data_IF_695620669054
#
_entry.id   IF_695620669054
#
_cell.length_a   1.000
_cell.length_b   1.000
_cell.length_c   1.000
_cell.angle_alpha   90.00
_cell.angle_beta   90.00
_cell.angle_gamma   90.00
#
_symmetry.space_group_name_H-M   'P 1'
#
loop_
_entity.id
_entity.type
_entity.pdbx_description
1 polymer ?
#
# COMPACT_ATOMS: atom_id res chain seq x y z
N UNK A 1 -6.44 37.13 0.68
CA UNK A 1 -6.95 35.81 0.10
C UNK A 1 -6.65 34.88 0.46
N UNK A 2 -5.25 34.05 0.45
CA UNK A 2 -4.98 33.08 0.57
C UNK A 2 -4.66 32.80 2.46
N UNK A 3 -4.64 33.62 3.26
CA UNK A 3 -4.45 32.96 4.58
C UNK A 3 -5.60 32.16 4.72
N UNK A 4 -6.66 32.41 4.89
CA UNK A 4 -7.95 30.90 5.43
C UNK A 4 -7.45 29.28 4.90
N UNK A 5 -6.68 28.68 4.10
CA UNK A 5 -6.11 27.62 4.12
C UNK A 5 -5.12 27.75 4.37
N UNK A 6 -3.75 28.33 4.76
CA UNK A 6 -2.54 28.11 5.32
C UNK A 6 -2.71 27.15 6.65
N UNK A 7 -3.38 26.34 6.92
CA UNK A 7 -3.91 25.68 8.32
C UNK A 7 -2.37 24.45 8.66
N UNK A 8 -2.18 24.57 9.31
CA UNK A 8 -1.24 23.32 9.67
C UNK A 8 -1.91 21.89 10.03
N UNK A 9 -1.91 21.40 9.21
CA UNK A 9 -1.83 20.14 9.15
C UNK A 9 -1.80 19.10 9.49
N UNK A 10 -0.34 19.08 9.75
CA UNK A 10 0.87 18.38 10.60
C UNK A 10 0.90 18.89 11.56
N UNK A 11 0.39 19.04 12.80
CA UNK A 11 0.76 19.15 14.42
C UNK A 11 1.11 18.07 15.20
N UNK A 12 2.20 18.20 16.01
CA UNK A 12 2.16 17.49 16.63
C UNK A 12 1.32 17.22 18.07
N UNK A 13 1.13 16.19 18.59
CA UNK A 13 0.14 15.51 20.10
C UNK A 13 0.64 16.21 20.97
N UNK A 14 0.14 16.62 22.24
CA UNK A 14 0.81 17.11 23.34
C UNK A 14 1.98 15.80 23.66
N UNK A 15 2.01 14.62 23.68
CA UNK A 15 2.81 13.53 23.82
C UNK A 15 3.84 13.39 23.02
N UNK A 16 4.05 14.39 21.88
CA UNK A 16 4.78 14.78 20.39
C UNK A 16 4.89 13.94 19.75
N UNK A 17 3.44 12.81 19.34
CA UNK A 17 3.40 12.29 18.27
C UNK A 17 2.88 13.36 17.27
N UNK A 18 3.00 12.21 15.97
CA UNK A 18 2.62 12.78 14.73
C UNK A 18 1.16 11.99 13.92
N UNK A 19 -0.12 12.41 14.07
CA UNK A 19 -0.33 11.55 14.19
C UNK A 19 -1.07 11.20 12.26
N UNK A 20 -0.67 12.43 11.47
CA UNK A 20 -0.92 12.39 10.16
C UNK A 20 -0.04 11.60 9.59
N UNK A 21 1.51 11.34 10.19
CA UNK A 21 2.50 10.19 9.87
C UNK A 21 1.38 9.18 10.28
N UNK A 22 0.96 9.19 11.29
CA UNK A 22 1.13 7.22 12.05
C UNK A 22 -0.33 7.02 10.86
N UNK A 23 -0.85 7.66 10.61
CA UNK A 23 -2.30 7.64 10.18
C UNK A 23 -2.24 7.16 8.29
N UNK A 24 -0.48 7.64 7.76
CA UNK A 24 -0.41 7.54 6.91
C UNK A 24 0.02 5.79 6.57
N UNK A 25 0.94 5.10 7.80
CA UNK A 25 1.57 4.54 8.01
C UNK A 25 0.25 2.90 7.90
N UNK A 26 -0.78 3.45 9.05
CA UNK A 26 -1.91 2.49 8.40
C UNK A 26 -2.78 2.43 7.10
N UNK A 27 -2.71 3.67 6.78
CA UNK A 27 -2.99 3.45 5.14
C UNK A 27 -2.12 2.84 4.41
N UNK A 28 -1.02 2.71 4.55
CA UNK A 28 -0.25 1.56 4.00
C UNK A 28 -0.20 0.10 4.51
N UNK A 29 -0.85 -0.03 5.70
CA UNK A 29 -0.97 -1.73 6.19
C UNK A 29 -2.30 -1.85 5.76
N UNK A 30 -3.02 -0.99 5.54
CA UNK A 30 -4.42 -1.35 5.01
C UNK A 30 -4.29 -1.39 3.60
N UNK A 31 -3.57 -0.72 2.69
CA UNK A 31 -3.31 -0.84 1.53
C UNK A 31 -5.09 0.03 0.42
N UNK A 32 -5.10 -0.22 -0.54
CA UNK A 32 -6.06 0.51 -1.23
C UNK A 32 -7.39 0.66 -1.19
N UNK A 33 -7.40 -0.76 -0.40
CA UNK A 33 -9.00 -0.56 -0.24
C UNK A 33 -9.43 -0.10 1.31
N UNK A 34 -8.61 0.54 1.92
CA UNK A 34 -9.56 0.74 3.61
C UNK A 34 -9.83 2.21 3.14
N UNK A 35 -9.40 3.00 1.69
CA UNK A 35 -9.60 4.38 1.37
C UNK A 35 -11.31 4.46 1.41
N UNK A 36 -11.80 3.81 0.22
CA UNK A 36 -12.79 4.30 -0.49
C UNK A 36 -13.75 4.59 0.84
N UNK A 37 -13.67 3.14 1.93
CA UNK A 37 -14.69 3.48 3.42
C UNK A 37 -14.24 5.31 4.17
N UNK A 38 -12.99 5.25 4.30
CA UNK A 38 -12.45 6.46 5.16
C UNK A 38 -12.52 7.72 4.23
N UNK A 39 -13.04 8.06 3.17
CA UNK A 39 -13.63 8.49 2.19
C UNK A 39 -15.22 8.85 2.03
N UNK A 40 -15.29 7.58 2.26
CA UNK A 40 -16.95 6.82 2.45
C UNK A 40 -17.56 7.78 3.57
N UNK A 41 -17.11 7.02 4.74
CA UNK A 41 -17.11 7.66 5.96
C UNK A 41 -16.85 8.96 6.24
N UNK A 42 -15.70 9.66 5.76
CA UNK A 42 -15.39 10.88 5.92
C UNK A 42 -16.90 12.04 5.15
N UNK A 43 -17.03 11.44 3.85
CA UNK A 43 -18.27 12.36 3.52
C UNK A 43 -19.63 12.12 4.15
N UNK A 44 -20.42 11.04 3.96
CA UNK A 44 -21.44 10.53 5.18
C UNK A 44 -21.28 11.25 6.36
N UNK A 45 -20.16 11.56 7.24
CA UNK A 45 -19.97 12.54 8.35
C UNK A 45 -19.78 13.63 8.56
N UNK A 46 -19.55 13.94 6.73
CA UNK A 46 -19.84 15.47 6.45
C UNK A 46 -21.30 15.82 5.98
N UNK A 47 -22.22 14.50 5.53
CA UNK A 47 -23.81 15.27 4.90
C UNK A 47 -24.03 15.07 6.29
N UNK A 48 -24.03 14.09 7.28
CA UNK A 48 -24.58 14.18 8.72
C UNK A 48 -24.05 15.22 9.64
N UNK A 49 -22.98 15.97 9.57
CA UNK A 49 -23.23 17.03 9.62
C UNK A 49 -23.46 18.23 9.54
N UNK A 50 -23.45 18.18 7.85
CA UNK A 50 -24.60 19.30 7.15
C UNK A 50 -25.75 19.05 7.24
N UNK A 51 -26.53 17.93 7.36
CA UNK A 51 -28.04 17.67 7.82
C UNK A 51 -28.60 18.52 9.23
N UNK A 52 -27.18 17.76 10.15
CA UNK A 52 -27.53 18.27 11.37
C UNK A 52 -27.84 19.69 12.07
N UNK A 53 -27.12 20.33 11.63
CA UNK A 53 -26.86 21.87 10.86
C UNK A 53 -27.86 22.69 10.13
N UNK A 54 -28.86 22.07 8.67
CA UNK A 54 -30.11 22.19 8.22
C UNK A 54 -31.14 22.25 9.31
N UNK A 55 -30.96 20.80 10.00
CA UNK A 55 -32.32 20.72 11.21
C UNK A 55 -32.01 21.62 12.66
N UNK A 56 -30.90 21.93 13.17
CA UNK A 56 -30.82 22.94 14.24
C UNK A 56 -31.13 24.16 13.21
N UNK A 57 -30.77 24.50 12.25
CA UNK A 57 -31.12 26.12 11.69
C UNK A 57 -33.21 25.99 11.33
N UNK A 58 -33.33 25.21 11.14
CA UNK A 58 -34.67 25.08 10.76
C UNK A 58 -35.44 24.93 12.17
N UNK A 59 -35.01 23.91 13.40
CA UNK A 59 -35.52 24.02 14.63
C UNK A 59 -34.99 25.68 15.29
N UNK A 60 -34.47 26.66 15.03
CA UNK A 60 -34.57 28.19 15.64
C UNK A 60 -35.46 28.45 14.87
N UNK A 61 -35.75 28.56 13.54
CA UNK A 61 -36.49 29.40 12.76
C UNK A 61 -37.95 28.73 12.74
N UNK A 62 -38.17 27.43 13.55
CA UNK A 62 -39.54 26.99 14.06
C UNK A 62 -39.71 27.63 15.42
N UNK A 63 -38.55 27.40 16.55
CA UNK A 63 -38.64 28.10 17.64
C UNK A 63 -39.29 29.72 17.84
N UNK A 64 -38.32 30.30 16.64
CA UNK A 64 -39.07 32.04 16.71
C UNK A 64 -40.95 32.13 15.82
N UNK A 65 -40.98 31.03 14.88
CA UNK A 65 -42.76 31.09 14.83
C UNK A 65 -43.54 30.47 15.97
N UNK A 66 -43.11 29.48 17.20
CA UNK A 66 -44.23 29.41 18.24
C UNK A 66 -44.67 30.41 19.26
N UNK A 67 -44.16 31.54 19.05
CA UNK A 67 -44.78 32.38 19.87
C UNK A 67 -46.26 32.93 19.85
N UNK A 68 -46.99 32.56 19.38
CA UNK A 68 -48.48 32.25 19.47
C UNK A 68 -49.40 31.40 18.64
N UNK A 69 -49.43 30.25 19.41
CA UNK A 69 -50.87 29.83 19.34
C UNK A 69 -51.36 28.36 20.22
N UNK A 70 -51.54 28.68 21.73
CA UNK A 70 -52.08 27.06 22.58
C UNK A 70 -53.00 26.36 21.61
N UNK A 71 -52.84 24.54 21.25
CA UNK A 71 -53.68 23.90 21.95
C UNK A 71 -53.42 22.48 21.68
N UNK A 72 -53.91 21.61 21.62
CA UNK A 72 -53.76 19.79 22.06
C UNK A 72 -53.93 19.26 20.79
N UNK A 73 -52.93 18.01 20.31
CA UNK A 73 -52.94 16.48 19.69
C UNK A 73 -51.86 15.54 20.54
N UNK A 74 -52.47 14.42 20.36
CA UNK A 74 -51.96 13.46 20.62
C UNK A 74 -51.02 13.00 19.32
N UNK A 75 -49.21 12.94 19.49
CA UNK A 75 -48.33 12.52 18.37
C UNK A 75 -48.73 10.87 18.33
N UNK A 76 -49.19 10.27 17.52
CA UNK A 76 -48.95 8.90 16.59
C UNK A 76 -47.38 9.40 16.83
N UNK A 77 -46.57 8.52 17.05
CA UNK A 77 -44.56 8.47 16.40
C UNK A 77 -44.84 7.42 15.19
N UNK A 78 -44.02 8.51 14.29
CA UNK A 78 -44.17 7.83 12.92
C UNK A 78 -43.03 6.53 13.06
N UNK A 79 -43.93 5.58 12.63
CA UNK A 79 -43.19 3.66 12.32
C UNK A 79 -42.62 4.13 11.41
N UNK A 80 -42.73 5.30 10.02
CA UNK A 80 -41.78 4.93 8.91
C UNK A 80 -40.56 5.61 9.38
N UNK A 81 -39.95 6.32 9.96
CA UNK A 81 -39.16 6.80 10.62
C UNK A 81 -38.10 5.72 10.76
N UNK A 82 -38.98 4.53 11.68
CA UNK A 82 -38.24 3.85 12.07
C UNK A 82 -37.64 2.74 11.27
N UNK A 83 -38.57 2.51 10.11
CA UNK A 83 -38.37 1.37 9.31
C UNK A 83 -37.44 1.88 8.27
N UNK A 84 -37.15 2.92 7.97
CA UNK A 84 -36.13 3.32 7.15
C UNK A 84 -34.81 3.25 7.70
N UNK A 85 -34.58 3.59 8.62
CA UNK A 85 -33.64 3.44 9.62
C UNK A 85 -32.85 2.04 9.54
N UNK A 86 -34.22 0.96 9.79
CA UNK A 86 -33.67 -0.87 10.03
C UNK A 86 -33.33 -1.00 8.39
N UNK A 87 -34.03 -0.55 7.05
CA UNK A 87 -33.45 -0.82 5.86
C UNK A 87 -31.90 -0.38 5.87
N UNK A 88 -31.93 1.18 6.26
CA UNK A 88 -30.50 1.40 5.65
C UNK A 88 -29.59 0.55 6.63
N UNK A 89 -29.74 0.42 7.61
CA UNK A 89 -28.95 -0.40 8.58
C UNK A 89 -28.32 -1.83 8.49
N UNK A 90 -29.67 -2.54 7.78
CA UNK A 90 -29.49 -3.84 6.89
C UNK A 90 -28.46 -4.01 5.69
N UNK A 91 -28.68 -3.12 4.69
CA UNK A 91 -27.91 -2.30 3.65
C UNK A 91 -26.09 -1.94 3.75
N UNK A 92 -26.65 -1.39 4.92
CA UNK A 92 -24.75 -0.96 5.68
C UNK A 92 -24.09 -2.31 6.33
N UNK A 93 -24.83 -2.71 6.63
CA UNK A 93 -24.68 -4.42 6.96
C UNK A 93 -24.24 -5.62 5.99
N UNK A 94 -24.91 -5.64 4.84
CA UNK A 94 -24.43 -5.96 3.43
C UNK A 94 -23.29 -5.89 3.04
N UNK A 95 -22.94 -4.48 3.00
CA UNK A 95 -22.32 -3.97 2.02
C UNK A 95 -21.02 -4.12 3.24
N UNK A 96 -21.06 -3.85 4.45
CA UNK A 96 -19.82 -4.54 5.61
C UNK A 96 -19.36 -6.11 5.04
N UNK A 97 -20.55 -6.47 4.65
CA UNK A 97 -19.91 -8.44 4.83
C UNK A 97 -19.65 -8.85 3.35
N UNK A 98 -20.29 -7.66 2.26
CA UNK A 98 -19.29 -8.08 0.88
C UNK A 98 -18.18 -7.55 0.54
N UNK A 99 -17.89 -6.22 1.14
CA UNK A 99 -16.83 -5.39 1.81
C UNK A 99 -15.07 -6.22 2.48
N UNK A 100 -16.03 -7.36 3.38
CA UNK A 100 -15.26 -7.94 4.16
C UNK A 100 -14.31 -9.31 3.52
N UNK A 101 -15.39 -9.81 2.44
CA UNK A 101 -14.79 -10.54 1.64
C UNK A 101 -14.31 -9.92 0.12
N UNK A 102 -14.05 -9.08 0.25
CA UNK A 102 -13.06 -7.82 -0.79
C UNK A 102 -11.98 -7.30 0.22
N UNK A 103 -11.34 -8.73 1.20
CA UNK A 103 -9.81 -7.99 2.13
C UNK A 103 -8.90 -8.34 0.97
N UNK A 104 -8.68 -7.81 -0.66
CA UNK A 104 -7.35 -8.10 -0.91
C UNK A 104 -6.07 -7.71 -0.44
N UNK A 105 -5.42 -8.29 0.10
CA UNK A 105 -4.11 -7.72 0.35
C UNK A 105 -3.07 -7.72 -0.84
N UNK A 106 -2.08 -6.66 -0.66
CA UNK A 106 -1.07 -5.92 -1.47
C UNK A 106 0.28 -6.19 -0.40
N UNK A 107 0.29 -7.42 -0.73
CA UNK A 107 2.11 -7.53 -0.24
C UNK A 107 2.61 -7.29 -1.10
N UNK A 108 4.27 -7.18 -0.92
CA UNK A 108 5.57 -6.42 -1.56
C UNK A 108 6.34 -7.06 -0.82
N UNK A 109 7.11 -7.78 -1.58
CA UNK A 109 8.43 -8.66 -1.35
C UNK A 109 9.64 -8.37 -1.85
N UNK A 110 10.62 -7.80 -1.61
CA UNK A 110 12.02 -7.45 -1.70
C UNK A 110 13.08 -8.69 -0.90
N UNK A 111 14.15 -9.15 -2.14
CA UNK A 111 14.89 -10.01 -1.90
C UNK A 111 16.30 -9.50 -3.02
N UNK A 112 17.36 -9.24 -1.79
CA UNK A 112 18.92 -9.41 -2.63
C UNK A 112 19.87 -10.31 -2.19
N UNK A 113 19.53 -10.61 -3.67
CA UNK A 113 20.62 -11.75 -3.98
C UNK A 113 22.01 -11.19 -4.36
N UNK A 114 22.84 -12.67 -4.25
CA UNK A 114 24.60 -12.01 -5.11
C UNK A 114 24.49 -10.85 -6.04
N UNK A 115 23.68 -11.72 -7.14
CA UNK A 115 24.06 -10.98 -8.45
C UNK A 115 22.59 -10.73 -8.82
N UNK A 116 21.76 -10.81 -8.45
CA UNK A 116 20.13 -10.49 -8.71
C UNK A 116 19.86 -9.48 -7.37
N UNK A 117 18.52 -8.65 -7.86
CA UNK A 117 17.53 -8.15 -6.97
C UNK A 117 16.45 -8.51 -7.46
N UNK A 118 15.00 -9.17 -6.36
CA UNK A 118 13.61 -9.71 -6.91
C UNK A 118 13.06 -8.71 -6.31
N UNK A 119 11.87 -8.37 -6.30
CA UNK A 119 10.33 -7.40 -6.56
C UNK A 119 9.26 -8.28 -6.71
N UNK A 120 8.99 -9.04 -5.98
CA UNK A 120 7.96 -9.64 -6.06
C UNK A 120 6.74 -8.96 -5.53
N UNK A 121 5.23 -8.76 -6.15
CA UNK A 121 4.11 -7.74 -5.45
C UNK A 121 2.84 -8.78 -5.63
N UNK A 122 1.86 -9.06 -4.89
CA UNK A 122 0.58 -9.53 -4.66
C UNK A 122 0.02 -8.97 -5.71
N UNK A 123 -0.88 -9.66 -6.77
CA UNK A 123 -1.28 -8.46 -7.90
C UNK A 123 -2.80 -8.94 -7.14
N UNK A 124 -3.62 -7.73 -7.18
CA UNK A 124 -5.10 -7.75 -7.12
C UNK A 124 -5.58 -8.56 -8.70
N UNK A 125 -6.52 -9.50 -8.44
CA UNK A 125 -7.41 -10.29 -9.85
C UNK A 125 -8.13 -8.71 -10.10
N UNK A 126 -7.83 -9.14 -11.39
CA UNK A 126 -8.60 -7.59 -12.02
C UNK A 126 -10.01 -8.07 -12.73
N UNK A 127 -10.71 -6.94 -13.11
CA UNK A 127 -12.09 -7.76 -13.57
C UNK A 127 -11.41 -7.78 -14.42
N UNK A 128 -12.82 -9.40 -15.31
CA UNK A 128 -12.39 -9.05 -16.91
C UNK A 128 -13.17 -8.28 -17.63
N UNK A 129 -13.28 -7.13 -17.53
CA UNK A 129 -13.44 -5.61 -18.41
C UNK A 129 -12.17 -4.77 -17.93
N UNK A 130 -11.72 -4.98 -17.21
CA UNK A 130 -10.69 -3.74 -16.69
C UNK A 130 -9.22 -4.24 -17.77
N UNK A 131 -8.33 -3.85 -18.33
CA UNK A 131 -7.29 -3.40 -18.40
C UNK A 131 -6.09 -3.95 -17.50
N UNK A 132 -5.90 -5.11 -17.84
CA UNK A 132 -4.62 -5.55 -16.39
C UNK A 132 -3.18 -4.71 -16.45
N UNK A 133 -3.01 -3.86 -17.63
CA UNK A 133 -1.37 -3.01 -17.72
C UNK A 133 -1.92 -1.71 -16.90
N UNK A 134 -2.58 -1.43 -16.27
CA UNK A 134 -3.17 -0.07 -15.94
C UNK A 134 -2.99 -0.34 -14.33
N UNK A 135 -2.98 -1.68 -13.85
CA UNK A 135 -2.84 -1.82 -12.23
C UNK A 135 -1.03 -2.33 -12.07
N UNK A 136 -0.14 -1.46 -12.23
CA UNK A 136 1.01 -1.53 -12.10
C UNK A 136 1.22 -1.34 -10.56
N UNK A 137 2.38 -2.06 -9.77
CA UNK A 137 2.78 -1.69 -8.62
C UNK A 137 3.62 -1.30 -8.83
N UNK A 138 5.11 -2.24 -9.52
CA UNK A 138 6.11 -2.45 -9.92
C UNK A 138 6.41 -0.92 -11.06
N UNK A 139 7.58 -0.01 -10.92
CA UNK A 139 7.73 0.43 -11.98
C UNK A 139 9.45 1.15 -11.66
N UNK A 140 9.68 0.90 -13.32
CA UNK A 140 11.11 1.62 -13.43
C UNK A 140 11.35 2.79 -13.20
N UNK A 141 11.95 3.42 -12.19
CA UNK A 141 12.42 4.69 -12.27
C UNK A 141 13.53 5.01 -12.92
N UNK A 142 14.33 4.31 -13.36
CA UNK A 142 15.51 4.74 -14.34
C UNK A 142 16.03 2.79 -15.17
N UNK A 143 16.77 3.03 -16.04
CA UNK A 143 17.31 0.99 -16.47
C UNK A 143 17.76 0.26 -15.24
N UNK A 144 18.17 1.00 -13.95
CA UNK A 144 19.19 -0.06 -13.18
C UNK A 144 18.19 0.05 -11.63
N UNK A 145 17.10 0.96 -12.23
CA UNK A 145 16.47 1.53 -10.56
C UNK A 145 15.08 1.12 -10.86
N UNK A 146 14.52 -0.06 -10.05
CA UNK A 146 13.44 -0.16 -9.73
C UNK A 146 12.32 0.07 -8.28
N UNK A 147 11.14 0.27 -8.31
CA UNK A 147 10.26 0.59 -7.51
C UNK A 147 9.02 -0.13 -7.14
N UNK A 148 9.14 -0.65 -5.95
CA UNK A 148 7.70 -1.29 -5.82
C UNK A 148 7.18 -0.55 -4.46
N UNK A 149 5.33 -0.31 -4.60
CA UNK A 149 5.20 0.33 -3.44
C UNK A 149 3.49 -0.28 -3.16
N UNK A 150 3.45 0.37 -1.64
CA UNK A 150 2.26 -0.26 -0.42
C UNK A 150 1.47 0.88 -0.23
N UNK A 151 0.76 0.99 -0.48
CA UNK A 151 -0.46 2.50 -0.02
C UNK A 151 -1.35 2.56 -1.47
N UNK A 152 -1.43 4.33 -1.10
CA UNK A 152 -2.46 5.13 -2.29
C UNK A 152 -1.48 4.97 -3.77
N UNK A 153 -2.30 4.70 -4.71
CA UNK A 153 -1.86 4.93 -6.27
C UNK A 153 -1.33 6.02 -6.53
N UNK A 154 -2.38 7.08 -6.39
CA UNK A 154 -2.22 8.38 -6.65
C UNK A 154 -1.33 9.12 -6.19
N UNK A 155 -0.60 8.72 -4.93
CA UNK A 155 0.33 9.58 -4.15
C UNK A 155 1.67 9.00 -4.72
N UNK A 156 1.58 7.79 -4.82
CA UNK A 156 2.45 6.66 -5.94
C UNK A 156 2.81 7.32 -7.06
N UNK A 157 1.94 7.67 -7.79
CA UNK A 157 2.06 7.90 -9.28
C UNK A 157 2.86 9.16 -9.18
N UNK A 158 2.35 10.38 -8.56
CA UNK A 158 3.36 11.57 -7.78
C UNK A 158 4.82 11.13 -7.69
N UNK A 159 4.89 10.52 -6.83
CA UNK A 159 6.28 9.70 -6.37
C UNK A 159 7.21 9.72 -7.23
N UNK A 160 6.70 8.42 -8.05
CA UNK A 160 7.58 8.35 -9.53
C UNK A 160 7.91 9.06 -10.00
N UNK A 161 7.21 9.96 -10.78
CA UNK A 161 6.98 10.63 -11.87
C UNK A 161 7.90 11.53 -11.26
N UNK A 162 7.96 12.00 -9.98
CA UNK A 162 9.21 12.85 -9.17
C UNK A 162 10.65 12.46 -9.33
N UNK A 163 10.72 10.90 -9.26
CA UNK A 163 11.96 10.19 -8.84
C UNK A 163 12.00 10.19 -10.69
N UNK A 164 11.82 9.95 -11.13
CA UNK A 164 12.12 9.52 -12.70
C UNK A 164 12.86 11.06 -13.12
N UNK A 165 11.92 12.27 -13.12
CA UNK A 165 12.13 13.87 -13.44
C UNK A 165 14.07 14.13 -12.72
N UNK A 166 14.08 12.91 -11.09
CA UNK A 166 15.31 13.59 -10.63
C UNK A 166 16.27 12.32 -11.19
N UNK A 167 16.01 11.27 -11.88
CA UNK A 167 16.91 10.58 -12.04
C UNK A 167 18.04 10.90 -13.08
N UNK A 168 17.12 11.53 -14.33
CA UNK A 168 17.38 12.09 -15.28
C UNK A 168 18.24 13.50 -15.11
N UNK A 169 17.54 14.49 -14.50
CA UNK A 169 18.19 15.62 -13.73
C UNK A 169 19.58 15.32 -12.80
N UNK A 170 20.07 14.03 -12.25
CA UNK A 170 21.56 13.71 -11.78
C UNK A 170 22.13 13.47 -12.82
N UNK A 171 21.27 12.59 -13.40
CA UNK A 171 22.47 11.92 -15.01
C UNK A 171 22.92 13.23 -15.71
N UNK A 172 21.85 14.35 -15.78
CA UNK A 172 22.33 15.50 -16.88
C UNK A 172 23.89 16.35 -16.15
N UNK A 173 23.04 16.47 -14.76
CA UNK A 173 24.24 17.21 -13.86
C UNK A 173 25.78 16.58 -14.00
N UNK A 174 25.69 15.17 -13.28
CA UNK A 174 26.93 14.49 -13.15
C UNK A 174 27.10 13.65 -13.93
N UNK A 175 26.69 13.55 -15.42
CA UNK A 175 27.23 12.30 -16.46
C UNK A 175 26.43 11.19 -15.88
N UNK A 176 26.73 10.66 -14.65
CA UNK A 176 26.48 9.04 -14.46
C UNK A 176 25.25 9.13 -13.72
N UNK A 177 24.62 7.93 -13.75
CA UNK A 177 23.39 7.54 -13.20
C UNK A 177 23.37 7.54 -11.51
N UNK A 178 21.89 7.83 -11.34
CA UNK A 178 21.69 7.59 -9.89
C UNK A 178 22.59 6.49 -9.38
N UNK A 179 23.08 6.66 -7.85
CA UNK A 179 22.78 5.47 -6.91
C UNK A 179 21.52 5.35 -6.15
N UNK A 180 21.44 4.36 -6.22
CA UNK A 180 20.25 3.31 -5.30
C UNK A 180 20.03 4.42 -4.06
N UNK A 181 20.91 4.79 -3.25
CA UNK A 181 20.92 4.86 -2.28
C UNK A 181 20.90 6.81 -2.20
N UNK A 182 20.94 7.61 -3.42
CA UNK A 182 21.19 8.76 -3.69
C UNK A 182 19.44 8.75 -4.22
N UNK A 183 19.05 8.01 -5.15
CA UNK A 183 17.34 8.18 -5.29
C UNK A 183 16.58 7.88 -4.31
N UNK A 184 16.69 7.05 -3.77
CA UNK A 184 16.00 6.87 -2.20
C UNK A 184 16.05 7.73 -1.38
N UNK A 185 17.39 8.17 -0.78
CA UNK A 185 17.36 9.95 0.27
C UNK A 185 16.15 10.74 -0.55
N UNK A 186 16.37 11.18 -1.59
CA UNK A 186 15.18 12.29 -2.58
C UNK A 186 14.19 11.60 -2.60
N UNK A 187 13.77 10.43 -2.13
CA UNK A 187 12.33 10.23 -2.44
C UNK A 187 11.98 10.32 -0.96
N UNK A 188 12.86 9.98 0.41
CA UNK A 188 12.74 10.21 1.21
C UNK A 188 12.35 11.84 1.73
N UNK A 189 13.29 12.57 1.16
CA UNK A 189 13.24 13.91 1.49
C UNK A 189 11.96 14.51 0.98
N UNK A 190 11.53 13.98 0.10
CA UNK A 190 10.16 14.33 -0.93
C UNK A 190 9.33 14.23 0.07
N UNK A 191 9.06 12.64 0.66
CA UNK A 191 7.95 12.64 1.51
C UNK A 191 7.94 13.85 2.72
N UNK A 192 9.24 13.99 3.48
CA UNK A 192 9.95 14.51 4.76
C UNK A 192 9.27 15.83 4.61
N UNK A 193 9.49 16.50 3.35
CA UNK A 193 9.13 18.08 3.40
C UNK A 193 7.37 18.03 3.07
N UNK A 194 6.61 17.23 2.65
CA UNK A 194 5.42 17.08 3.33
C UNK A 194 4.95 16.48 4.56
N UNK A 195 5.51 16.23 5.37
CA UNK A 195 5.10 16.12 6.83
C UNK A 195 5.20 17.15 7.38
N UNK A 196 6.29 18.36 7.16
CA UNK A 196 6.68 19.47 7.83
C UNK A 196 6.07 20.54 6.87
N UNK A 197 5.49 20.48 6.10
CA UNK A 197 5.17 22.23 5.04
C UNK A 197 4.04 21.93 5.85
N UNK A 198 3.50 23.37 5.66
CA UNK A 198 1.56 24.13 5.86
C UNK A 198 1.19 23.68 4.82
N UNK A 199 -0.44 23.19 4.67
CA UNK A 199 -1.37 22.79 3.79
C UNK A 199 -1.45 21.68 2.83
N UNK A 200 -0.34 20.88 3.46
CA UNK A 200 0.28 19.76 2.96
C UNK A 200 -0.16 18.27 3.76
N UNK A 201 -0.75 17.14 3.55
CA UNK A 201 -0.81 15.98 3.94
C UNK A 201 0.42 15.12 3.70
N UNK A 202 0.95 14.69 4.55
CA UNK A 202 1.95 13.01 3.99
C UNK A 202 1.54 12.23 3.08
N UNK A 203 2.81 11.41 2.31
CA UNK A 203 2.25 10.52 1.15
C UNK A 203 1.57 9.04 2.02
N UNK A 204 1.04 8.64 1.52
CA UNK A 204 0.22 7.17 2.14
C UNK A 204 0.85 6.26 1.68
N UNK A 205 2.03 6.37 1.42
CA UNK A 205 2.95 5.18 0.94
C UNK A 205 4.29 5.02 1.32
N UNK A 206 4.46 3.86 1.59
CA UNK A 206 5.59 2.43 1.73
C UNK A 206 6.39 2.34 0.14
N UNK A 207 8.04 2.29 0.04
CA UNK A 207 8.36 2.10 -0.94
C UNK A 207 9.11 1.03 -0.60
N UNK A 208 9.11 0.01 -1.40
CA UNK A 208 10.46 -0.91 -1.77
C UNK A 208 11.62 -0.30 -2.91
N UNK A 209 12.70 0.66 -2.74
CA UNK A 209 13.58 0.76 -3.62
C UNK A 209 14.74 -0.26 -4.08
N UNK A 210 15.03 -1.06 -5.47
CA UNK A 210 15.75 -1.31 -5.89
C UNK A 210 17.11 -1.27 -6.88
N UNK A 211 17.78 -1.74 -6.94
CA UNK A 211 18.93 -1.52 -8.16
C UNK A 211 20.17 -2.32 -7.90
N UNK A 212 20.97 -1.55 -8.99
CA UNK A 212 22.20 -2.02 -8.63
C UNK A 212 23.05 -1.01 -9.36
N UNK A 213 24.00 -0.38 -8.22
CA UNK A 213 24.71 0.65 -9.05
C UNK A 213 26.26 0.01 -9.53
N UNK A 214 27.06 0.66 -9.78
CA UNK A 214 27.97 0.77 -11.14
C UNK A 214 29.24 -0.27 -10.33
N UNK A 215 29.14 -0.47 -8.92
CA UNK A 215 29.93 -1.58 -8.36
C UNK A 215 29.20 -3.23 -8.46
N UNK A 216 28.09 -2.69 -8.68
CA UNK A 216 27.86 -4.33 -9.36
C UNK A 216 26.92 -4.92 -8.09
N UNK A 217 27.13 -4.08 -7.09
CA UNK A 217 26.52 -4.60 -6.06
C UNK A 217 25.02 -4.48 -5.49
N UNK A 218 23.89 -4.87 -5.58
CA UNK A 218 22.31 -5.42 -5.36
C UNK A 218 22.30 -4.09 -4.57
N UNK A 219 21.17 -3.89 -4.18
CA UNK A 219 20.99 -3.01 -3.05
C UNK A 219 19.32 -2.74 -2.73
N UNK A 220 18.78 -2.69 -1.61
CA UNK A 220 16.74 -2.80 -1.60
C UNK A 220 17.11 -1.89 -0.22
N UNK A 221 15.94 -0.92 -0.38
CA UNK A 221 16.17 -0.01 0.77
C UNK A 221 14.44 -0.07 0.58
N UNK A 222 13.99 0.43 2.11
CA UNK A 222 12.16 0.93 2.17
C UNK A 222 12.37 2.40 2.37
N UNK A 223 11.56 2.94 1.80
CA UNK A 223 10.84 4.03 2.75
C UNK A 223 9.92 4.51 3.12
N UNK A 224 9.19 4.87 3.89
CA UNK A 224 8.34 5.59 4.91
C UNK A 224 7.64 6.60 5.10
N UNK A 225 6.32 6.70 5.47
CA UNK A 225 5.76 8.17 4.96
C UNK A 225 6.23 8.90 5.69
N UNK A 226 6.69 9.16 7.05
CA UNK A 226 7.68 9.66 7.80
C UNK A 226 9.07 10.65 7.33
N UNK A 227 9.18 10.17 6.02
CA UNK A 227 10.16 10.20 5.16
C UNK A 227 11.68 9.54 5.71
N UNK A 228 11.39 8.58 6.34
CA UNK A 228 12.64 7.79 6.78
C UNK A 228 12.97 6.75 5.91
N UNK A 229 14.41 6.32 5.74
CA UNK A 229 14.71 4.84 4.69
C UNK A 229 15.40 3.77 5.44
N UNK A 230 15.55 2.69 5.25
CA UNK A 230 16.68 2.23 5.63
C UNK A 230 17.09 1.16 4.61
N UNK A 231 18.28 0.16 4.89
CA UNK A 231 18.91 -0.58 3.39
C UNK A 231 18.32 -2.03 4.32
N UNK A 232 18.12 -3.10 2.99
CA UNK A 232 17.51 -4.33 3.82
C UNK A 232 18.24 -5.45 3.05
N UNK A 233 18.49 -6.22 3.58
CA UNK A 233 18.81 -7.98 2.61
C UNK A 233 17.60 -8.38 2.66
N UNK A 234 16.50 -8.08 2.84
CA UNK A 234 15.43 -9.22 2.10
C UNK A 234 14.74 -8.09 3.29
N UNK A 235 13.00 -7.93 2.70
CA UNK A 235 12.11 -6.83 3.44
C UNK A 235 10.88 -6.88 2.63
N UNK A 236 9.82 -6.98 3.49
CA UNK A 236 8.48 -6.94 3.43
C UNK A 236 7.64 -5.77 3.66
N UNK A 237 7.04 -5.31 3.11
CA UNK A 237 5.49 -4.08 3.16
C UNK A 237 4.35 -4.55 2.78
N UNK A 238 3.25 -3.66 3.04
CA UNK A 238 2.08 -4.09 3.29
C UNK A 238 1.40 -4.55 4.46
N UNK A 239 0.52 -5.16 4.05
CA UNK A 239 -0.66 -5.47 5.34
C UNK A 239 0.04 -6.93 6.29
N UNK A 240 0.27 -7.84 5.51
CA UNK A 240 1.02 -9.10 6.32
C UNK A 240 2.38 -9.09 6.32
N UNK A 241 3.13 -8.00 6.36
CA UNK A 241 4.21 -7.77 6.20
C UNK A 241 5.21 -8.19 7.36
N UNK A 242 4.86 -8.44 8.35
CA UNK A 242 5.38 -8.73 9.86
C UNK A 242 5.09 -10.01 9.57
N UNK A 243 4.42 -11.32 9.39
CA UNK A 243 4.85 -12.56 9.29
C UNK A 243 5.53 -12.96 7.83
N UNK A 244 5.22 -12.29 6.58
CA UNK A 244 6.31 -12.57 6.07
C UNK A 244 7.65 -12.17 6.25
N UNK A 245 8.08 -11.28 6.76
CA UNK A 245 9.38 -11.07 7.40
C UNK A 245 9.85 -11.91 8.33
N UNK A 246 8.94 -12.53 9.30
CA UNK A 246 9.02 -13.60 10.35
C UNK A 246 9.66 -14.98 9.28
N UNK A 247 9.12 -15.22 8.18
CA UNK A 247 9.31 -15.67 7.12
C UNK A 247 10.79 -15.79 6.23
N UNK A 248 11.12 -14.48 6.24
CA UNK A 248 12.03 -14.77 5.13
C UNK A 248 13.53 -14.68 6.34
N UNK A 249 13.30 -13.89 7.53
CA UNK A 249 14.15 -14.05 8.80
C UNK A 249 14.67 -15.84 9.12
N UNK A 250 13.91 -16.52 8.66
CA UNK A 250 14.50 -18.13 8.78
C UNK A 250 14.82 -18.77 7.62
N UNK A 251 14.54 -18.36 6.46
CA UNK A 251 14.56 -18.86 5.20
C UNK A 251 16.23 -18.16 4.05
N UNK A 252 16.21 -16.96 4.64
CA UNK A 252 17.16 -16.25 3.93
C UNK A 252 18.84 -16.61 4.47
N UNK A 253 19.23 -17.69 3.89
CA UNK A 253 20.56 -18.32 3.95
C UNK A 253 21.33 -17.54 2.95
N UNK A 254 22.66 -18.03 3.15
CA UNK A 254 24.06 -17.16 1.90
C UNK A 254 23.86 -18.36 1.11
N UNK A 255 23.50 -19.51 1.41
CA UNK A 255 23.43 -20.40 0.23
C UNK A 255 22.32 -19.94 -1.12
N UNK A 256 21.07 -20.19 0.03
CA UNK A 256 19.79 -19.36 -1.26
C UNK A 256 20.45 -18.13 -2.24
N UNK A 257 20.98 -17.26 -1.64
CA UNK A 257 21.68 -15.78 -2.19
C UNK A 257 22.33 -16.37 -2.97
N UNK A 258 22.92 -16.89 -3.10
CA UNK A 258 24.36 -17.36 -4.14
C UNK A 258 23.46 -17.81 -5.48
N UNK A 259 22.50 -18.46 -5.52
CA UNK A 259 21.83 -19.12 -6.86
C UNK A 259 20.36 -17.86 -6.86
N UNK A 260 20.77 -16.99 -7.92
CA UNK A 260 19.74 -16.56 -8.70
C UNK A 260 18.39 -17.29 -9.01
N UNK A 261 18.23 -18.72 -9.17
CA UNK A 261 16.73 -19.25 -9.38
C UNK A 261 16.42 -19.15 -7.82
N UNK A 262 17.29 -19.73 -6.84
CA UNK A 262 16.41 -20.13 -5.34
C UNK A 262 16.45 -18.66 -4.97
N UNK A 263 16.65 -17.38 -5.04
CA UNK A 263 16.52 -15.96 -4.64
C UNK A 263 15.11 -15.59 -5.10
N UNK A 264 14.74 -16.23 -6.64
CA UNK A 264 13.60 -16.33 -7.26
C UNK A 264 12.38 -16.74 -6.64
N UNK A 265 13.07 -18.02 -6.39
CA UNK A 265 11.95 -19.57 -5.47
C UNK A 265 11.77 -18.68 -4.20
N UNK A 266 13.09 -18.01 -3.24
CA UNK A 266 12.32 -17.42 -2.22
C UNK A 266 11.49 -16.23 -2.12
N UNK A 267 11.16 -15.61 -2.87
CA UNK A 267 10.41 -14.44 -3.19
C UNK A 267 9.09 -14.68 -3.16
N UNK A 268 8.91 -15.70 -4.02
CA UNK A 268 7.56 -16.51 -4.48
C UNK A 268 6.93 -17.22 -3.14
N UNK A 269 7.57 -18.36 -2.67
CA UNK A 269 7.55 -18.89 -1.32
C UNK A 269 7.10 -18.12 -0.27
N UNK A 270 7.64 -16.50 -0.31
CA UNK A 270 7.41 -15.84 0.86
C UNK A 270 5.78 -14.97 0.53
N UNK A 271 5.62 -14.79 -1.16
CA UNK A 271 3.85 -14.59 -0.87
C UNK A 271 3.51 -15.01 -0.97
N UNK A 272 3.67 -16.71 -1.10
CA UNK A 272 2.57 -17.82 -1.01
C UNK A 272 1.78 -18.28 0.28
N UNK A 273 3.01 -17.92 1.13
CA UNK A 273 2.61 -17.78 2.84
C UNK A 273 1.39 -16.82 2.88
N UNK A 274 0.91 -15.76 2.04
CA UNK A 274 0.01 -15.07 2.41
C UNK A 274 -1.24 -14.71 1.42
N UNK A 275 -0.52 -15.19 -0.08
CA UNK A 275 -1.44 -15.40 -1.04
C UNK A 275 -1.96 -16.75 -1.24
N UNK A 276 -3.52 -16.77 -1.18
CA UNK A 276 -4.56 -17.48 -0.99
C UNK A 276 -4.68 -18.26 -2.70
N UNK A 277 -4.68 -17.60 -3.40
CA UNK A 277 -4.30 -17.82 -4.57
C UNK A 277 -3.99 -18.72 -5.80
N UNK A 278 -2.55 -18.99 -5.21
CA UNK A 278 -1.68 -19.57 -5.78
C UNK A 278 -0.92 -18.20 -6.99
N UNK A 279 -0.11 -18.83 -7.93
CA UNK A 279 0.67 -17.75 -8.92
C UNK A 279 -0.02 -17.02 -9.43
N UNK A 280 -1.38 -16.75 -10.27
CA UNK A 280 -2.27 -16.03 -11.03
C UNK A 280 -2.19 -14.34 -10.40
N UNK A 281 -2.07 -14.37 -8.67
CA UNK A 281 -1.81 -13.05 -8.28
C UNK A 281 -0.71 -12.77 -7.55
N UNK A 282 0.18 -13.36 -8.19
CA UNK A 282 1.61 -12.65 -8.38
C UNK A 282 2.32 -11.80 -9.82
N UNK A 283 2.84 -11.32 -9.26
CA UNK A 283 3.72 -10.25 -10.20
C UNK A 283 5.34 -10.17 -9.46
N UNK A 284 5.96 -10.68 -10.65
CA UNK A 284 7.39 -10.79 -10.04
C UNK A 284 8.34 -10.03 -11.30
N UNK A 285 9.30 -8.69 -10.75
CA UNK A 285 10.49 -8.61 -11.30
C UNK A 285 11.67 -8.60 -10.88
N UNK A 286 12.32 -8.87 -11.57
CA UNK A 286 13.96 -9.04 -11.19
C UNK A 286 15.06 -8.14 -12.19
N UNK A 287 15.72 -7.55 -11.31
CA UNK A 287 16.83 -6.87 -12.03
C UNK A 287 18.75 -7.98 -11.77
N UNK A 288 19.04 -7.82 -12.65
CA UNK A 288 20.43 -9.01 -12.54
C UNK A 288 21.98 -7.93 -13.25
N UNK A 289 22.51 -8.11 -12.47
CA UNK A 289 23.82 -7.29 -12.63
C UNK A 289 23.89 -6.90 -14.50
N UNK A 290 23.98 -5.58 -14.64
CA UNK A 290 24.24 -5.11 -15.89
C UNK A 290 23.15 -5.88 -17.21
N UNK A 291 21.60 -6.35 -16.63
CA UNK A 291 20.68 -6.48 -17.21
C UNK A 291 19.92 -5.61 -16.65
N UNK A 292 18.93 -4.86 -18.02
CA UNK A 292 17.72 -4.52 -17.66
C UNK A 292 16.40 -5.00 -17.08
N UNK A 293 15.83 -4.26 -16.18
CA UNK A 293 14.57 -4.24 -15.65
C UNK A 293 14.10 -5.85 -16.66
N UNK A 294 13.51 -7.16 -16.00
CA UNK A 294 12.20 -8.77 -16.41
C UNK A 294 11.41 -8.20 -15.68
N UNK A 295 10.66 -7.97 -16.38
CA UNK A 295 9.08 -8.72 -15.64
C UNK A 295 8.84 -9.86 -16.15
N UNK A 296 8.32 -10.71 -15.09
CA UNK A 296 8.38 -12.50 -15.79
C UNK A 296 6.49 -12.21 -16.23
N UNK A 297 6.60 -13.42 -16.91
CA UNK A 297 5.05 -13.45 -17.34
C UNK A 297 4.37 -14.59 -16.75
N UNK A 298 3.20 -14.17 -16.56
CA UNK A 298 2.21 -15.41 -15.77
C UNK A 298 2.43 -16.94 -16.17
N UNK A 299 2.96 -17.25 -17.23
CA UNK A 299 3.36 -18.63 -17.41
C UNK A 299 4.56 -19.24 -16.23
N UNK A 300 5.41 -17.94 -17.01
CA UNK A 300 7.23 -18.07 -16.48
C UNK A 300 6.75 -18.03 -14.41
N UNK A 301 5.86 -17.71 -13.96
CA UNK A 301 5.66 -17.85 -12.32
C UNK A 301 4.56 -18.85 -12.14
N UNK A 302 3.87 -19.20 -13.05
CA UNK A 302 3.36 -20.53 -12.94
C UNK A 302 4.08 -21.83 -12.76
N UNK A 303 5.10 -21.57 -13.86
CA UNK A 303 6.36 -22.75 -13.62
C UNK A 303 6.98 -23.00 -12.65
N UNK A 304 7.21 -21.74 -11.78
CA UNK A 304 7.90 -21.59 -10.81
C UNK A 304 7.32 -21.79 -9.70
N UNK A 305 6.19 -21.67 -9.50
CA UNK A 305 4.79 -22.00 -8.51
C UNK A 305 4.63 -23.68 -8.39
N UNK A 306 4.59 -24.44 -9.86
CA UNK A 306 4.23 -26.09 -9.78
C UNK A 306 5.74 -26.59 -9.38
N UNK A 307 6.87 -26.04 -9.46
CA UNK A 307 8.03 -26.38 -9.12
C UNK A 307 8.27 -26.25 -7.37
N UNK A 308 7.61 -25.15 -6.88
CA UNK A 308 8.18 -24.92 -5.56
C UNK A 308 7.04 -25.87 -4.62
N UNK A 309 5.62 -26.00 -5.09
CA UNK A 309 4.71 -27.32 -4.56
C UNK A 309 5.32 -28.55 -4.68
N UNK A 310 5.83 -29.10 -6.00
CA UNK A 310 6.31 -30.58 -6.48
C UNK A 310 7.44 -30.48 -4.75
N UNK A 311 8.36 -29.50 -4.61
CA UNK A 311 9.19 -29.72 -3.77
C UNK A 311 8.59 -29.69 -2.41
N UNK A 312 7.48 -29.32 -1.80
CA UNK A 312 6.99 -29.18 -0.59
C UNK A 312 6.48 -29.93 -0.41
N UNK A 313 6.22 -30.98 -1.34
CA UNK A 313 5.06 -32.15 -1.16
C UNK A 313 6.36 -33.12 -1.04
N UNK A 314 7.84 -33.37 -1.92
CA UNK A 314 8.48 -34.38 -1.47
C UNK A 314 9.23 -34.36 -0.10
N UNK A 315 9.74 -32.30 0.68
CA UNK A 315 10.24 -32.33 1.61
C UNK A 315 8.88 -33.19 2.75
N UNK A 316 7.89 -32.72 2.58
CA UNK A 316 6.61 -33.41 3.71
C UNK A 316 6.71 -34.67 3.80
N UNK A 317 6.79 -35.64 2.32
CA UNK A 317 6.84 -36.63 2.05
C UNK A 317 8.08 -37.78 2.85
N UNK A 318 9.23 -37.09 2.66
CA UNK A 318 10.37 -37.15 3.18
C UNK A 318 10.46 -37.06 5.09
N UNK A 319 9.99 -36.12 5.33
CA UNK A 319 9.40 -35.80 6.87
C UNK A 319 8.51 -37.02 7.27
N UNK A 320 7.56 -37.22 6.59
CA UNK A 320 6.79 -38.60 7.14
C UNK A 320 7.29 -39.64 7.53
N UNK A 321 8.38 -39.97 6.43
CA UNK A 321 8.88 -41.02 6.41
C UNK A 321 9.95 -41.30 7.48
N UNK A 322 10.64 -40.08 8.04
CA UNK A 322 11.33 -40.25 9.19
C UNK A 322 10.94 -40.26 10.42
N UNK A 323 9.45 -39.55 10.70
CA UNK A 323 8.91 -39.81 11.60
C UNK A 323 7.71 -41.17 11.83
N UNK A 324 7.98 -41.96 10.75
CA UNK A 324 7.70 -43.18 10.92
C UNK A 324 8.97 -44.45 11.34
#
# INVERSE_FOLDING_TARGET
MASRYDRAITVFSPDGHLFQVEYAQEAVKKGSTAESLMLQKGVVKAEKSKKKKEEEEDKEDEEEEEEEEDEEDEDEEDDDEKDMVILEKNEFASLKAENENMKIELNQVGIRGTNIVVLGVEKKSVAKLQDERTVRKICALDDHVCMAFAGLTADARVVINRARVECQSHKLTVEDPVTVEYITRFIATLKQKYTQSNGRRPFGISALIVGFDDDGIPRLYQTDPSGTYHAWKANAIGRSAKTVREFLEKNYTEDVIANDNEAIKLAIRALLEVVQSGGKNIELAVIRRNQPLKMFSAKEIELQVTEIEKEKEEAEKKKSKKTS
#
